data_IF_241589289850
#
_entry.id   IF_241589289850
#
_cell.length_a   1.000
_cell.length_b   1.000
_cell.length_c   1.000
_cell.angle_alpha   90.00
_cell.angle_beta   90.00
_cell.angle_gamma   90.00
#
_symmetry.space_group_name_H-M   'P 1'
#
loop_
_entity.id
_entity.type
_entity.pdbx_description
1 polymer ?
#
# COMPACT_ATOMS: atom_id res chain seq x y z
N UNK A 1 31.70 -28.60 -17.55
CA UNK A 1 31.03 -29.53 -17.71
C UNK A 1 30.06 -29.68 -16.75
N UNK A 2 30.40 -30.02 -15.61
CA UNK A 2 30.17 -30.61 -13.83
C UNK A 2 29.40 -29.39 -13.19
N UNK A 3 29.97 -28.47 -13.72
CA UNK A 3 29.42 -27.14 -12.90
C UNK A 3 28.47 -26.14 -13.44
N UNK A 4 28.09 -26.52 -15.02
CA UNK A 4 27.61 -25.95 -16.06
C UNK A 4 25.87 -26.41 -15.66
N UNK A 5 26.01 -28.19 -15.52
CA UNK A 5 24.71 -28.77 -15.37
C UNK A 5 23.98 -28.79 -13.93
N UNK A 6 25.04 -28.42 -12.68
CA UNK A 6 24.98 -27.90 -11.47
C UNK A 6 23.64 -27.02 -11.76
N UNK A 7 24.14 -25.33 -12.67
CA UNK A 7 23.55 -24.87 -12.66
C UNK A 7 22.52 -24.42 -13.26
N UNK A 8 22.42 -25.68 -14.51
CA UNK A 8 20.68 -25.61 -15.17
C UNK A 8 20.03 -26.64 -13.95
N UNK A 9 20.37 -27.63 -13.45
CA UNK A 9 19.40 -28.42 -12.20
C UNK A 9 19.13 -27.21 -11.86
N UNK A 10 19.74 -26.44 -10.83
CA UNK A 10 19.45 -25.86 -9.53
C UNK A 10 18.61 -24.71 -10.25
N UNK A 11 19.00 -23.86 -11.43
CA UNK A 11 17.82 -23.26 -12.43
C UNK A 11 16.28 -23.67 -12.02
N UNK A 12 16.15 -24.86 -12.58
CA UNK A 12 14.98 -25.84 -13.18
C UNK A 12 14.17 -26.33 -11.65
N UNK A 13 15.42 -26.97 -10.96
CA UNK A 13 14.81 -27.50 -9.82
C UNK A 13 13.82 -26.52 -8.40
N UNK A 14 14.93 -25.46 -8.44
CA UNK A 14 14.29 -24.13 -7.25
C UNK A 14 12.00 -23.80 -7.88
N UNK A 15 12.62 -23.51 -9.20
CA UNK A 15 11.55 -23.04 -9.25
C UNK A 15 10.19 -24.39 -9.18
N UNK A 16 10.89 -25.56 -9.79
CA UNK A 16 9.75 -26.94 -9.51
C UNK A 16 9.24 -26.86 -8.10
N UNK A 17 9.89 -26.85 -7.29
CA UNK A 17 10.14 -27.07 -6.01
C UNK A 17 9.20 -26.09 -5.22
N UNK A 18 9.39 -24.45 -5.89
CA UNK A 18 7.96 -23.77 -5.19
C UNK A 18 6.77 -24.24 -6.00
N UNK A 19 6.54 -24.20 -7.16
CA UNK A 19 5.31 -24.40 -7.85
C UNK A 19 4.57 -25.95 -7.38
N UNK A 20 5.70 -26.76 -6.56
CA UNK A 20 5.45 -27.75 -6.28
C UNK A 20 4.85 -27.59 -4.50
N UNK A 21 5.42 -27.08 -4.21
CA UNK A 21 4.40 -26.29 -2.36
C UNK A 21 3.67 -25.24 -2.77
N UNK A 22 3.51 -24.47 -3.69
CA UNK A 22 2.07 -23.84 -3.94
C UNK A 22 1.40 -24.76 -4.04
N UNK A 23 1.26 -25.89 -5.16
CA UNK A 23 0.41 -27.02 -5.52
C UNK A 23 -0.61 -27.90 -4.67
N UNK A 24 0.83 -28.22 -3.68
CA UNK A 24 0.70 -29.36 -2.55
C UNK A 24 0.18 -28.07 -0.63
N UNK A 25 -0.24 -26.89 -1.15
CA UNK A 25 -0.87 -25.93 -0.05
C UNK A 25 0.56 -25.85 1.28
N UNK A 26 1.31 -25.79 0.65
CA UNK A 26 2.80 -25.90 1.53
C UNK A 26 3.36 -24.62 1.27
N UNK A 27 3.04 -24.01 0.85
CA UNK A 27 3.06 -22.17 0.90
C UNK A 27 2.20 -21.50 2.36
N UNK A 28 2.18 -20.68 2.79
CA UNK A 28 1.55 -19.77 3.31
C UNK A 28 0.28 -18.92 2.89
N UNK A 29 -1.42 -19.42 3.42
CA UNK A 29 -1.63 -18.18 2.23
C UNK A 29 -3.09 -17.53 3.33
N UNK A 30 -2.59 -17.73 4.58
CA UNK A 30 -3.36 -16.65 5.50
C UNK A 30 -2.65 -15.77 5.77
N UNK A 31 -3.53 -14.63 5.95
CA UNK A 31 -3.39 -13.14 5.91
C UNK A 31 -3.47 -12.46 7.41
N UNK A 32 -3.47 -13.72 8.60
CA UNK A 32 -2.85 -13.25 10.07
C UNK A 32 -1.03 -13.88 10.32
N UNK A 33 -0.89 -14.81 9.57
CA UNK A 33 0.93 -14.86 9.45
C UNK A 33 1.47 -13.49 9.39
N UNK A 34 2.67 -13.32 10.15
CA UNK A 34 3.96 -12.35 9.80
C UNK A 34 4.47 -12.90 9.02
N UNK A 35 4.60 -12.44 7.39
CA UNK A 35 5.68 -12.48 6.68
C UNK A 35 7.35 -12.51 6.79
N UNK A 36 8.23 -13.34 6.05
CA UNK A 36 9.64 -13.33 6.31
C UNK A 36 9.74 -12.14 5.85
N UNK A 37 10.58 -11.45 6.97
CA UNK A 37 11.10 -9.85 6.47
C UNK A 37 11.61 -10.08 5.15
N UNK A 38 12.31 -10.58 4.57
CA UNK A 38 13.00 -10.28 2.96
C UNK A 38 11.65 -10.27 2.29
N UNK A 39 10.04 -10.77 2.58
CA UNK A 39 8.83 -11.64 1.98
C UNK A 39 8.27 -9.64 1.41
N UNK A 40 8.40 -9.25 2.96
CA UNK A 40 8.00 -7.41 2.94
C UNK A 40 8.68 -6.91 2.47
N UNK A 41 10.10 -7.09 2.31
CA UNK A 41 11.15 -5.68 1.51
C UNK A 41 10.99 -5.85 0.06
N UNK A 42 11.13 -6.97 -0.15
CA UNK A 42 10.75 -7.45 -1.73
C UNK A 42 9.66 -6.58 -2.36
N UNK A 43 8.45 -6.98 -1.35
CA UNK A 43 6.88 -6.84 -1.91
C UNK A 43 7.07 -5.24 -1.55
N UNK A 44 7.71 -4.59 -0.71
CA UNK A 44 7.52 -2.70 -0.66
C UNK A 44 8.46 -2.31 -1.79
N UNK A 45 9.68 -2.78 -1.93
CA UNK A 45 10.51 -2.23 -3.15
C UNK A 45 9.75 -1.92 -4.54
N UNK A 46 8.98 -3.49 -4.32
CA UNK A 46 8.66 -3.46 -6.24
C UNK A 46 7.11 -2.56 -6.02
N UNK A 47 6.51 -2.72 -4.68
CA UNK A 47 5.00 -1.83 -5.09
C UNK A 47 5.60 -0.25 -5.08
N UNK A 48 6.63 0.33 -4.37
CA UNK A 48 7.25 1.07 -4.68
C UNK A 48 7.73 1.78 -5.92
N UNK A 49 8.62 1.03 -5.86
CA UNK A 49 8.81 0.96 -8.18
C UNK A 49 8.00 1.25 -8.74
N UNK A 50 6.67 0.71 -8.66
CA UNK A 50 5.40 0.51 -9.05
C UNK A 50 4.34 1.47 -9.20
N UNK A 51 4.63 2.26 -8.37
CA UNK A 51 3.97 3.41 -7.95
C UNK A 51 4.61 4.50 -8.44
N UNK A 52 6.07 4.54 -8.38
CA UNK A 52 6.74 5.54 -8.79
C UNK A 52 6.27 5.63 -10.62
N UNK A 53 6.43 4.24 -11.23
CA UNK A 53 6.34 4.13 -12.82
C UNK A 53 4.86 4.48 -12.91
N UNK A 54 4.21 4.00 -12.16
CA UNK A 54 2.57 4.66 -12.82
C UNK A 54 2.21 6.37 -12.51
N UNK A 55 2.92 6.80 -11.37
CA UNK A 55 2.52 8.49 -10.93
C UNK A 55 3.60 9.18 -11.99
N UNK A 56 4.38 8.58 -13.12
CA UNK A 56 5.40 9.10 -13.85
C UNK A 56 4.51 10.24 -15.12
N UNK A 57 5.01 10.90 -15.18
CA UNK A 57 4.37 12.27 -16.18
C UNK A 57 2.63 12.33 -16.05
N UNK A 58 2.20 11.92 -14.28
CA UNK A 58 1.10 12.39 -14.08
C UNK A 58 1.13 14.14 -13.61
N UNK A 59 0.08 14.70 -13.73
CA UNK A 59 0.30 16.03 -13.56
C UNK A 59 -1.19 16.37 -12.30
N UNK A 60 -0.68 16.78 -11.56
CA UNK A 60 -1.49 16.87 -10.32
C UNK A 60 -2.30 18.50 -10.01
N UNK A 61 -3.95 18.31 -10.81
CA UNK A 61 -4.68 18.93 -11.50
C UNK A 61 -4.87 20.26 -10.09
N UNK A 62 -4.61 19.91 -8.79
CA UNK A 62 -4.82 20.32 -7.61
C UNK A 62 -3.71 21.33 -7.22
N UNK A 63 -4.20 22.79 -6.89
CA UNK A 63 -3.73 23.49 -6.48
C UNK A 63 -2.52 23.72 -5.03
N UNK A 64 -1.50 23.36 -4.57
CA UNK A 64 -0.77 23.23 -3.30
C UNK A 64 -2.13 23.78 -2.15
N UNK A 65 -2.42 24.73 -2.20
CA UNK A 65 -3.05 25.89 -1.56
C UNK A 65 -4.55 25.85 -1.63
N UNK A 66 -4.84 25.07 -1.75
CA UNK A 66 -6.76 24.74 -2.29
C UNK A 66 -7.18 23.87 -1.16
N UNK A 67 -7.46 25.23 -0.09
CA UNK A 67 -8.29 24.38 1.29
C UNK A 67 -9.32 24.07 0.93
N UNK A 68 -10.41 23.98 -0.22
CA UNK A 68 -11.67 23.24 -0.33
C UNK A 68 -11.32 22.15 -0.99
N UNK A 69 -10.38 21.93 -1.88
CA UNK A 69 -9.82 20.48 -2.46
C UNK A 69 -9.63 19.86 -1.03
N UNK A 70 -8.60 20.16 -0.17
CA UNK A 70 -8.23 19.39 0.73
C UNK A 70 -9.32 19.05 1.80
N UNK A 71 -9.95 20.02 2.25
CA UNK A 71 -11.26 19.88 2.95
C UNK A 71 -12.45 18.95 2.41
N UNK A 72 -12.19 18.31 0.92
CA UNK A 72 -13.46 17.44 0.58
C UNK A 72 -12.69 16.13 0.52
N UNK A 73 -11.24 16.36 0.09
CA UNK A 73 -10.37 14.76 0.37
C UNK A 73 -10.48 14.33 1.49
N UNK A 74 -10.29 15.48 3.01
CA UNK A 74 -10.69 14.91 4.05
C UNK A 74 -11.89 14.21 4.32
N UNK A 75 -12.71 14.66 3.82
CA UNK A 75 -14.26 13.84 3.85
C UNK A 75 -14.21 12.55 3.61
N UNK A 76 -13.67 12.55 1.81
CA UNK A 76 -13.66 11.31 1.02
C UNK A 76 -12.74 10.37 1.45
N UNK A 77 -11.85 10.59 2.25
CA UNK A 77 -10.68 9.82 3.10
C UNK A 77 -12.03 9.11 4.07
N UNK A 78 -12.25 9.92 5.27
CA UNK A 78 -13.09 9.58 6.16
C UNK A 78 -14.20 8.84 5.65
N UNK A 79 -15.08 8.82 4.64
CA UNK A 79 -16.26 7.97 4.45
C UNK A 79 -15.94 6.71 3.57
N UNK A 80 -14.78 6.59 3.01
CA UNK A 80 -14.06 5.54 1.90
C UNK A 80 -12.76 5.05 2.09
N UNK A 81 -11.67 5.60 3.17
CA UNK A 81 -10.75 5.40 3.39
C UNK A 81 -10.50 4.93 4.67
N UNK A 82 -10.65 5.71 5.78
CA UNK A 82 -10.54 5.46 7.59
C UNK A 82 -11.70 4.05 7.82
N UNK A 83 -11.98 3.42 7.07
CA UNK A 83 -12.25 2.09 7.59
C UNK A 83 -11.07 1.12 7.35
N UNK A 84 -10.48 1.03 6.63
CA UNK A 84 -8.61 0.17 6.52
C UNK A 84 -7.70 0.97 6.59
N UNK A 85 -7.74 2.09 6.90
CA UNK A 85 -5.84 3.02 6.72
C UNK A 85 -6.42 3.63 8.13
N UNK A 86 -7.31 3.23 9.10
CA UNK A 86 -7.36 4.22 10.15
C UNK A 86 -7.63 5.59 10.18
N UNK A 87 -8.13 6.56 11.04
CA UNK A 87 -8.43 8.19 11.69
C UNK A 87 -7.49 8.72 11.84
N UNK A 88 -7.61 9.61 12.49
CA UNK A 88 -7.31 10.57 13.95
C UNK A 88 -7.45 9.94 15.16
N UNK A 89 -8.65 9.03 14.84
CA UNK A 89 -9.06 8.30 16.41
C UNK A 89 -7.88 6.98 16.42
N UNK A 90 -7.65 6.57 15.83
CA UNK A 90 -6.76 5.43 15.54
C UNK A 90 -6.71 4.68 14.62
N UNK A 91 -5.94 3.63 14.86
CA UNK A 91 -5.84 2.77 13.78
C UNK A 91 -6.86 1.98 13.63
N UNK A 92 -6.86 1.44 11.95
CA UNK A 92 -8.33 0.11 12.14
C UNK A 92 -7.96 -1.15 12.59
N UNK A 93 -8.36 -1.37 13.12
CA UNK A 93 -8.17 -2.85 13.80
C UNK A 93 -7.97 -4.08 12.87
N UNK A 94 -8.63 -3.97 11.57
CA UNK A 94 -9.10 -4.57 10.68
C UNK A 94 -7.93 -4.67 9.12
N UNK A 95 -7.71 -3.58 9.01
CA UNK A 95 -7.23 -2.93 8.30
C UNK A 95 -5.62 -3.26 8.70
N UNK A 96 -5.02 -3.11 10.07
CA UNK A 96 -4.03 -2.98 10.33
C UNK A 96 -3.71 -4.83 10.72
N UNK A 97 -4.31 -5.49 10.90
CA UNK A 97 -4.03 -7.11 10.69
C UNK A 97 -4.91 -7.93 10.15
N UNK A 98 -5.66 -7.63 9.77
CA UNK A 98 -6.73 -8.74 8.87
C UNK A 98 -6.23 -8.50 7.49
N UNK A 99 -5.48 -8.24 7.09
CA UNK A 99 -4.70 -8.27 5.58
C UNK A 99 -3.42 -8.50 5.18
N UNK A 100 -3.19 -9.04 4.29
CA UNK A 100 -1.97 -9.37 3.81
C UNK A 100 -1.98 -8.78 2.18
N UNK A 101 -0.78 -7.70 1.77
CA UNK A 101 0.19 -7.47 3.15
C UNK A 101 -0.36 -6.20 3.92
N UNK A 102 -0.36 -5.70 4.67
CA UNK A 102 -0.61 -5.01 5.65
C UNK A 102 -1.62 -3.81 5.59
N UNK A 103 -2.61 -3.32 5.29
CA UNK A 103 -3.00 -1.82 5.11
C UNK A 103 -2.06 -0.54 5.95
N UNK A 104 -1.10 0.20 5.78
CA UNK A 104 -0.52 1.07 5.80
C UNK A 104 -1.30 1.70 7.21
N UNK A 105 -1.35 2.22 8.50
CA UNK A 105 -1.97 2.99 8.84
C UNK A 105 -1.45 4.61 8.73
N UNK A 106 -1.63 5.21 8.17
CA UNK A 106 -1.85 6.32 8.09
C UNK A 106 -1.25 7.62 8.93
N UNK A 107 -2.05 7.55 9.98
CA UNK A 107 -2.56 8.46 10.91
C UNK A 107 -1.02 7.93 12.45
N UNK A 108 -0.74 7.12 12.36
CA UNK A 108 -0.13 6.44 13.06
C UNK A 108 1.85 6.84 12.48
N UNK A 109 1.57 6.60 11.15
CA UNK A 109 3.50 6.27 10.77
C UNK A 109 3.62 7.79 9.77
N UNK A 110 2.77 8.40 9.16
CA UNK A 110 2.33 9.17 8.14
C UNK A 110 2.48 8.68 7.01
N UNK A 111 2.65 9.30 5.90
CA UNK A 111 2.56 9.04 4.49
C UNK A 111 3.79 9.67 3.84
N UNK A 112 4.85 9.19 2.84
CA UNK A 112 5.87 9.28 2.47
C UNK A 112 5.63 9.17 0.83
N UNK A 113 4.25 9.15 0.43
CA UNK A 113 4.16 9.18 -1.03
C UNK A 113 3.50 10.56 -1.46
N UNK A 114 3.97 10.97 -2.86
CA UNK A 114 3.59 11.98 -3.67
C UNK A 114 2.04 11.63 -3.79
N UNK A 115 1.22 12.92 -4.08
CA UNK A 115 -0.47 13.08 -4.60
C UNK A 115 -0.39 12.40 -5.72
N UNK A 116 0.74 12.37 -6.76
CA UNK A 116 0.40 11.64 -7.69
C UNK A 116 0.46 10.43 -7.87
N UNK A 117 1.65 9.04 -7.18
CA UNK A 117 1.63 8.50 -6.09
C UNK A 117 0.34 7.58 -5.67
N UNK A 118 -0.44 8.12 -4.95
CA UNK A 118 -1.40 8.28 -4.31
C UNK A 118 -2.85 7.99 -4.90
N UNK A 119 -2.55 9.04 -6.23
CA UNK A 119 -3.36 9.14 -7.07
C UNK A 119 -3.81 7.79 -7.95
N UNK A 120 -2.02 7.19 -8.11
CA UNK A 120 -1.95 5.87 -9.07
C UNK A 120 -2.79 4.62 -8.32
N UNK A 121 -2.06 4.92 -7.04
CA UNK A 121 -2.80 3.55 -5.80
C UNK A 121 -4.44 3.51 -5.72
N UNK A 122 -5.21 4.74 -5.75
CA UNK A 122 -6.48 5.04 -5.84
C UNK A 122 -6.85 4.60 -6.83
N UNK A 123 -6.54 5.19 -7.84
CA UNK A 123 -6.85 4.73 -9.24
C UNK A 123 -6.98 3.37 -9.99
N UNK A 124 -5.80 3.35 -9.58
CA UNK A 124 -5.71 1.48 -10.16
C UNK A 124 -5.99 0.51 -9.65
N UNK A 125 -5.89 0.59 -8.39
CA UNK A 125 -5.59 -0.30 -6.78
C UNK A 125 -4.12 -0.87 -6.68
N UNK A 126 -4.00 -2.00 -5.77
CA UNK A 126 -2.81 -2.69 -5.71
C UNK A 126 -3.06 -3.87 -5.81
N UNK A 127 -2.36 -4.52 -7.10
CA UNK A 127 -2.70 -6.13 -7.04
C UNK A 127 -2.34 -6.93 -6.09
N UNK A 128 -2.40 -7.91 -5.46
CA UNK A 128 -2.53 -8.79 -4.18
C UNK A 128 -2.33 -8.39 -3.33
N UNK A 129 -3.05 -6.98 -2.87
CA UNK A 129 -3.88 -6.73 -2.01
C UNK A 129 -4.73 -6.33 -1.74
N UNK A 130 -5.42 -5.85 -0.41
CA UNK A 130 -7.26 -5.78 -0.29
C UNK A 130 -7.58 -4.47 -0.80
N UNK A 131 -6.56 -3.45 -1.56
CA UNK A 131 -6.73 -2.03 -2.02
C UNK A 131 -7.03 -2.53 -3.68
N UNK A 132 -9.00 -2.40 -3.48
CA UNK A 132 -9.29 -2.25 -5.32
C UNK A 132 -9.02 -1.07 -5.35
N UNK A 133 -9.67 -1.27 -6.92
CA UNK A 133 -9.49 0.23 -7.94
C UNK A 133 -10.46 0.89 -7.73
N UNK A 134 -10.25 2.22 -7.68
CA UNK A 134 -11.68 3.16 -7.45
C UNK A 134 -12.26 3.77 -9.12
N UNK A 135 -11.57 3.34 -9.58
CA UNK A 135 -11.67 4.76 -10.82
C UNK A 135 -12.96 4.48 -11.62
N UNK A 136 -13.62 3.18 -11.24
CA UNK A 136 -14.72 3.02 -11.64
C UNK A 136 -16.38 3.06 -10.42
N UNK A 137 -15.92 3.89 -9.34
CA UNK A 137 -16.40 3.82 -8.18
C UNK A 137 -16.42 5.51 -7.67
N UNK A 138 -15.55 6.52 -8.01
CA UNK A 138 -15.16 7.56 -7.84
C UNK A 138 -14.71 8.18 -9.28
N UNK A 139 -15.06 9.68 -9.36
CA UNK A 139 -14.96 10.64 -10.30
C UNK A 139 -13.04 10.58 -9.88
N UNK A 140 -12.46 11.04 -11.44
CA UNK A 140 -11.25 11.57 -11.10
C UNK A 140 -11.07 12.77 -10.38
N UNK A 141 -11.34 13.89 -10.43
CA UNK A 141 -11.43 15.01 -9.62
C UNK A 141 -11.38 14.65 -7.91
N UNK A 142 -12.37 13.55 -7.67
CA UNK A 142 -12.24 13.32 -5.99
C UNK A 142 -11.39 12.44 -5.92
N UNK A 143 -10.83 11.07 -6.55
CA UNK A 143 -9.20 10.74 -6.54
C UNK A 143 -8.36 11.90 -6.14
N UNK A 144 -8.03 12.50 -7.05
CA UNK A 144 -7.30 13.93 -6.75
C UNK A 144 -7.51 14.46 -5.52
N UNK A 145 -8.41 14.87 -4.81
CA UNK A 145 -8.57 15.46 -4.02
C UNK A 145 -8.25 14.27 -2.66
N UNK A 146 -8.68 12.54 -2.83
CA UNK A 146 -8.31 12.37 -1.77
C UNK A 146 -7.13 12.05 -1.69
N UNK A 147 -5.74 11.70 -2.83
CA UNK A 147 -4.37 11.59 -2.82
C UNK A 147 -3.98 13.01 -2.24
N UNK A 148 -4.77 14.25 -2.99
CA UNK A 148 -3.51 15.41 -2.17
C UNK A 148 -3.90 15.12 -0.59
N UNK A 149 -5.04 14.68 0.04
CA UNK A 149 -5.28 14.73 1.24
C UNK A 149 -4.28 13.72 1.92
N UNK A 150 -4.25 12.45 1.57
CA UNK A 150 -3.34 11.27 1.87
C UNK A 150 -2.11 11.66 1.96
N UNK A 151 -1.67 12.04 0.43
CA UNK A 151 -0.06 12.79 0.67
C UNK A 151 0.55 13.95 1.71
N UNK A 152 -0.88 14.29 2.72
CA UNK A 152 -0.19 15.40 3.53
C UNK A 152 -0.31 15.03 4.79
N UNK A 153 -0.99 13.66 5.02
CA UNK A 153 -0.78 13.24 6.38
C UNK A 153 0.17 13.19 7.43
N UNK A 154 0.12 13.63 8.37
CA UNK A 154 1.44 14.05 9.22
C UNK A 154 1.28 12.43 10.03
N UNK A 155 2.18 11.92 10.82
CA UNK A 155 2.26 10.71 11.76
C UNK A 155 1.66 11.76 13.45
N UNK A 156 0.61 11.46 13.86
CA UNK A 156 -0.07 11.86 15.30
C UNK A 156 1.36 12.00 15.75
N UNK A 157 1.89 12.94 16.32
CA UNK A 157 2.70 12.97 17.69
C UNK A 157 2.31 12.25 19.18
N UNK A 158 3.15 11.03 19.16
CA UNK A 158 2.74 10.36 20.35
C UNK A 158 2.93 11.40 21.47
N UNK A 159 1.50 11.51 21.97
CA UNK A 159 1.56 12.57 23.28
C UNK A 159 2.31 12.07 23.92
N UNK A 160 3.71 12.78 24.17
CA UNK A 160 4.40 13.00 25.15
C UNK A 160 4.87 12.54 26.03
N UNK A 161 5.02 11.62 26.90
CA UNK A 161 5.00 11.17 28.28
C UNK A 161 5.79 12.23 29.14
N UNK A 162 4.76 13.23 29.21
CA UNK A 162 4.66 14.42 30.28
C UNK A 162 3.76 14.41 31.18
N UNK A 163 4.46 13.54 32.12
CA UNK A 163 4.07 12.93 33.65
C UNK A 163 4.62 12.48 34.37
N UNK A 164 6.51 13.04 34.82
CA UNK A 164 6.87 12.45 35.76
C UNK A 164 7.37 13.75 36.74
#
# INVERSE_FOLDING_TARGET
MKLLIAFIVGLVAAPTLVALAGVTGRLPSDAMSEPPKWESSVGMRALEASLEGRAKGLENPIAANDAAAFAAGQKLYADNCAGCHGSRSGPSKWGASGFYPRVPQFWQKGTDVTAEQAYAAVHDGIRYSGMGAWRDLMKDDDIWKVANFVARIKPMQSASKSAR
#
